data_IF_481284347136
#
_entry.id   IF_481284347136
#
_cell.length_a   1.000
_cell.length_b   1.000
_cell.length_c   1.000
_cell.angle_alpha   90.00
_cell.angle_beta   90.00
_cell.angle_gamma   90.00
#
_symmetry.space_group_name_H-M   'P 1'
#
loop_
_entity.id
_entity.type
_entity.pdbx_description
1 polymer ?
#
# COMPACT_ATOMS: atom_id res chain seq x y z
N UNK A 1 -49.73 -31.84 -38.65
CA UNK A 1 -49.60 -32.75 -37.50
C UNK A 1 -48.05 -33.18 -37.03
N UNK A 2 -47.54 -33.76 -37.93
CA UNK A 2 -46.23 -34.70 -37.85
C UNK A 2 -45.00 -33.65 -37.53
N UNK A 3 -45.00 -32.92 -38.88
CA UNK A 3 -43.93 -31.61 -39.41
C UNK A 3 -44.52 -30.40 -38.44
N UNK A 4 -45.66 -30.46 -38.11
CA UNK A 4 -45.31 -29.37 -36.34
C UNK A 4 -44.68 -30.18 -35.62
N UNK A 5 -45.20 -30.76 -35.09
CA UNK A 5 -44.40 -31.48 -33.86
C UNK A 5 -42.70 -31.52 -34.25
N UNK A 6 -41.96 -32.05 -35.33
CA UNK A 6 -40.77 -31.53 -35.72
C UNK A 6 -39.97 -29.87 -35.31
N UNK A 7 -40.83 -29.01 -35.99
CA UNK A 7 -40.77 -27.89 -35.86
C UNK A 7 -40.75 -27.12 -34.32
N UNK A 8 -41.43 -27.63 -33.57
CA UNK A 8 -41.74 -27.68 -32.40
C UNK A 8 -40.45 -27.90 -31.33
N UNK A 9 -40.04 -29.13 -31.71
CA UNK A 9 -38.67 -30.02 -30.89
C UNK A 9 -37.63 -29.02 -31.50
N UNK A 10 -37.44 -28.48 -32.83
CA UNK A 10 -36.31 -27.99 -33.37
C UNK A 10 -35.99 -26.67 -32.68
N UNK A 11 -37.40 -25.66 -32.27
CA UNK A 11 -37.31 -24.44 -31.25
C UNK A 11 -37.25 -24.59 -29.85
N UNK A 12 -37.33 -25.72 -29.43
CA UNK A 12 -36.85 -26.00 -28.48
C UNK A 12 -35.24 -26.21 -28.04
N UNK A 13 -34.92 -27.42 -28.71
CA UNK A 13 -33.34 -27.37 -28.76
C UNK A 13 -32.47 -25.98 -29.57
N UNK A 14 -32.71 -25.16 -30.10
CA UNK A 14 -32.24 -23.59 -30.04
C UNK A 14 -32.13 -23.09 -29.03
N UNK A 15 -33.46 -22.73 -28.33
CA UNK A 15 -33.19 -22.51 -27.33
C UNK A 15 -32.96 -22.91 -26.25
N UNK A 16 -32.78 -23.96 -25.83
CA UNK A 16 -31.77 -25.07 -24.92
C UNK A 16 -30.35 -23.95 -24.82
N UNK A 17 -29.73 -24.71 -26.61
CA UNK A 17 -28.66 -23.73 -27.05
C UNK A 17 -28.18 -22.69 -26.83
N UNK A 18 -29.14 -21.53 -27.36
CA UNK A 18 -28.81 -20.61 -26.70
C UNK A 18 -28.93 -19.75 -25.39
N UNK A 19 -29.52 -20.59 -24.71
CA UNK A 19 -29.81 -20.65 -22.74
C UNK A 19 -28.37 -20.77 -22.13
N UNK A 20 -27.74 -21.97 -22.59
CA UNK A 20 -26.55 -22.61 -22.37
C UNK A 20 -25.25 -21.62 -22.72
N UNK A 21 -25.20 -21.53 -23.85
CA UNK A 21 -24.36 -20.09 -24.93
C UNK A 21 -24.29 -18.84 -23.65
N UNK A 22 -25.70 -19.00 -23.24
CA UNK A 22 -25.62 -17.36 -22.48
C UNK A 22 -25.51 -17.78 -21.11
N UNK A 23 -25.47 -18.63 -20.22
CA UNK A 23 -24.87 -18.98 -19.23
C UNK A 23 -23.53 -18.68 -19.26
N UNK A 24 -22.68 -19.52 -20.17
CA UNK A 24 -21.67 -19.76 -20.33
C UNK A 24 -20.44 -18.64 -20.60
N UNK A 25 -21.23 -17.56 -21.08
CA UNK A 25 -20.70 -16.15 -21.24
C UNK A 25 -21.10 -15.47 -20.05
N UNK A 26 -21.99 -16.00 -19.47
CA UNK A 26 -22.20 -14.80 -17.86
C UNK A 26 -21.11 -15.27 -16.94
N UNK A 27 -20.99 -16.45 -16.88
CA UNK A 27 -20.15 -17.24 -16.23
C UNK A 27 -18.41 -16.82 -16.68
N UNK A 28 -18.67 -16.59 -18.10
CA UNK A 28 -17.32 -16.08 -18.23
C UNK A 28 -16.84 -14.97 -17.98
N UNK A 29 -17.92 -14.17 -17.53
CA UNK A 29 -17.75 -12.76 -17.38
C UNK A 29 -17.52 -12.54 -15.55
N UNK A 30 -18.12 -13.43 -15.16
CA UNK A 30 -17.93 -13.35 -13.76
C UNK A 30 -16.19 -13.56 -13.19
N UNK A 31 -15.63 -14.09 -13.84
CA UNK A 31 -13.84 -14.84 -13.63
C UNK A 31 -13.44 -13.81 -13.78
N UNK A 32 -13.46 -12.41 -14.99
CA UNK A 32 -12.72 -11.56 -14.92
C UNK A 32 -12.62 -10.58 -13.67
N UNK A 33 -13.27 -10.51 -12.99
CA UNK A 33 -13.78 -9.51 -11.61
C UNK A 33 -13.06 -10.17 -10.23
N UNK A 34 -11.55 -10.45 -10.01
CA UNK A 34 -10.91 -10.67 -8.57
C UNK A 34 -9.77 -10.00 -9.21
N UNK A 35 -9.67 -8.43 -8.74
CA UNK A 35 -8.55 -8.13 -8.44
C UNK A 35 -8.08 -7.90 -7.06
N UNK A 36 -6.98 -9.01 -6.48
CA UNK A 36 -7.12 -9.10 -5.12
C UNK A 36 -6.35 -7.81 -4.67
N UNK A 37 -6.62 -7.58 -3.37
CA UNK A 37 -5.42 -6.89 -2.89
C UNK A 37 -4.10 -6.65 -3.23
N UNK A 38 -3.29 -6.08 -3.67
CA UNK A 38 -1.55 -6.43 -3.67
C UNK A 38 -1.05 -5.63 -3.05
N UNK A 39 -0.60 -6.55 -1.64
CA UNK A 39 -0.59 -5.66 -0.11
C UNK A 39 0.01 -6.60 0.80
N UNK A 40 1.09 -6.10 1.28
CA UNK A 40 1.60 -6.70 2.53
C UNK A 40 1.69 -6.01 3.59
N UNK A 41 1.60 -6.19 5.04
CA UNK A 41 1.58 -5.74 6.11
C UNK A 41 2.58 -6.42 6.92
N UNK A 42 3.10 -5.74 8.17
CA UNK A 42 3.94 -6.10 9.52
C UNK A 42 3.86 -5.02 10.66
N UNK A 43 3.39 -5.86 12.18
CA UNK A 43 3.35 -4.93 13.15
C UNK A 43 5.22 -4.95 13.37
N UNK A 44 5.66 -3.52 13.36
CA UNK A 44 7.14 -3.49 13.96
C UNK A 44 7.45 -2.53 15.16
N UNK A 45 8.46 -2.69 16.04
CA UNK A 45 8.36 -2.44 17.62
C UNK A 45 9.40 -1.65 17.33
N UNK A 46 9.22 -0.05 17.36
CA UNK A 46 10.56 0.65 17.55
C UNK A 46 10.76 0.53 18.83
N UNK A 47 12.26 0.28 19.12
CA UNK A 47 12.75 0.89 20.45
C UNK A 47 13.69 2.00 20.37
N UNK A 48 13.57 2.58 21.99
CA UNK A 48 14.41 3.89 21.60
C UNK A 48 15.84 3.63 22.53
N UNK A 49 16.60 4.54 22.42
CA UNK A 49 17.61 4.69 22.47
C UNK A 49 18.77 3.50 21.87
N UNK A 50 18.65 2.78 21.46
CA UNK A 50 19.25 1.68 20.34
C UNK A 50 20.66 2.11 19.70
N UNK A 51 20.45 3.35 19.09
CA UNK A 51 21.09 3.72 17.88
C UNK A 51 20.25 3.82 16.43
N UNK A 52 20.51 4.24 15.35
CA UNK A 52 19.87 4.15 14.51
C UNK A 52 19.99 2.39 14.08
N UNK A 53 18.30 2.50 13.20
CA UNK A 53 18.02 0.99 13.06
C UNK A 53 16.84 0.65 11.72
N UNK A 54 16.86 -0.22 10.83
CA UNK A 54 16.33 -0.57 9.68
C UNK A 54 15.74 -1.51 9.41
N UNK A 55 14.53 -1.22 8.89
CA UNK A 55 13.77 -2.25 8.07
C UNK A 55 12.78 -1.85 7.31
N UNK A 56 12.56 -3.40 6.22
CA UNK A 56 11.92 -3.28 5.27
C UNK A 56 10.92 -4.06 4.76
N UNK A 57 10.17 -3.52 3.92
CA UNK A 57 8.88 -4.87 3.67
C UNK A 57 8.78 -5.15 1.92
N UNK A 58 8.89 -6.12 1.75
CA UNK A 58 9.31 -6.30 -0.01
C UNK A 58 7.67 -6.78 -0.76
N UNK A 59 7.39 -6.22 -1.91
CA UNK A 59 5.81 -6.38 -2.82
C UNK A 59 6.34 -6.49 -4.06
N UNK A 60 5.89 -7.55 -4.91
CA UNK A 60 6.88 -7.26 -6.15
C UNK A 60 8.30 -7.44 -6.57
N UNK A 61 8.97 -7.58 -5.76
CA UNK A 61 10.23 -7.01 -6.10
C UNK A 61 10.66 -5.84 -5.61
N UNK A 62 9.16 -5.02 -5.62
CA UNK A 62 10.13 -3.49 -4.74
C UNK A 62 10.37 -3.76 -3.37
N UNK A 63 11.03 -2.83 -2.62
CA UNK A 63 11.41 -2.82 -1.52
C UNK A 63 11.07 -1.62 -1.01
N UNK A 64 10.15 -1.39 0.24
CA UNK A 64 10.03 0.11 0.84
C UNK A 64 11.22 -0.30 2.33
N UNK A 65 11.90 0.67 2.20
CA UNK A 65 12.50 0.71 3.59
C UNK A 65 12.64 2.14 4.15
N UNK A 66 12.52 1.69 5.77
CA UNK A 66 12.52 2.61 6.76
C UNK A 66 13.56 2.16 7.75
N UNK A 67 14.78 3.46 7.95
CA UNK A 67 15.39 4.25 8.79
C UNK A 67 14.87 4.72 9.62
N UNK A 68 15.51 4.76 10.77
CA UNK A 68 14.90 5.30 12.20
C UNK A 68 16.23 5.35 13.29
N UNK A 69 16.42 6.57 14.03
CA UNK A 69 16.69 6.49 15.23
C UNK A 69 15.71 7.55 16.01
N UNK A 70 15.31 7.30 17.11
CA UNK A 70 14.66 7.22 18.01
C UNK A 70 15.04 7.43 19.55
N UNK A 71 14.11 7.96 20.44
CA UNK A 71 14.51 8.52 21.89
C UNK A 71 12.92 8.53 22.42
N UNK A 72 12.83 7.50 23.56
CA UNK A 72 12.09 7.51 24.47
C UNK A 72 11.64 6.91 25.47
N UNK A 73 10.79 6.70 26.73
CA UNK A 73 10.58 6.27 27.72
C UNK A 73 10.13 4.34 27.44
N UNK A 74 9.48 4.12 26.17
CA UNK A 74 9.05 2.68 25.76
C UNK A 74 9.29 2.31 24.68
N UNK A 75 8.94 0.99 24.07
CA UNK A 75 8.59 0.88 22.83
C UNK A 75 7.55 0.97 22.24
N UNK A 76 7.32 1.35 20.80
CA UNK A 76 5.73 1.42 20.09
C UNK A 76 5.76 0.58 19.09
N UNK A 77 4.85 -0.10 18.99
CA UNK A 77 4.26 -1.00 18.12
C UNK A 77 3.56 -0.12 17.20
N UNK A 78 4.36 -0.33 15.25
CA UNK A 78 3.59 0.67 14.50
C UNK A 78 3.62 -0.46 13.41
N UNK A 79 2.04 -0.21 12.53
CA UNK A 79 2.17 -0.99 11.26
C UNK A 79 3.09 -0.40 9.98
N UNK A 80 3.67 -1.36 9.42
CA UNK A 80 4.50 -0.93 8.10
C UNK A 80 3.83 -1.98 7.25
N UNK A 81 2.62 -1.04 5.97
CA UNK A 81 2.44 -1.33 5.11
C UNK A 81 2.90 -1.07 3.47
N UNK A 82 3.12 -1.82 2.76
CA UNK A 82 3.15 -1.66 1.44
C UNK A 82 2.29 -1.88 0.44
N UNK A 83 1.53 -1.58 -0.40
CA UNK A 83 0.72 -2.11 -1.47
C UNK A 83 1.02 -1.17 -2.70
N UNK A 84 0.52 -2.15 -3.52
CA UNK A 84 0.57 -1.25 -4.99
C UNK A 84 -1.09 -1.15 -5.96
N UNK A 85 -1.71 -0.25 -6.02
CA UNK A 85 -2.35 -0.06 -7.09
C UNK A 85 -2.64 1.18 -8.25
N UNK A 86 -2.88 -0.10 -9.15
CA UNK A 86 -2.85 0.74 -10.47
C UNK A 86 -1.33 1.03 -11.13
N UNK A 87 -0.35 0.52 -10.94
CA UNK A 87 0.95 0.80 -11.01
C UNK A 87 1.75 2.00 -10.20
N UNK A 88 1.01 2.17 -9.10
CA UNK A 88 1.29 2.31 -7.71
C UNK A 88 1.75 2.29 -6.90
N UNK A 89 2.98 1.84 -6.31
CA UNK A 89 3.17 1.64 -4.81
C UNK A 89 3.52 2.72 -4.09
N UNK A 90 2.41 2.59 -2.95
CA UNK A 90 2.51 2.90 -1.95
C UNK A 90 2.61 2.36 -0.64
N UNK A 91 4.07 3.26 0.36
CA UNK A 91 4.26 2.79 1.52
C UNK A 91 3.49 3.47 2.71
N UNK A 92 3.23 2.87 3.77
CA UNK A 92 2.59 3.69 4.60
C UNK A 92 2.89 3.37 5.97
N UNK A 93 4.06 3.80 7.25
CA UNK A 93 4.36 3.62 8.35
C UNK A 93 3.63 4.20 9.07
N UNK A 94 2.89 3.67 9.92
CA UNK A 94 2.00 4.45 10.85
C UNK A 94 1.91 4.18 12.71
N UNK A 95 1.61 4.61 13.13
CA UNK A 95 1.35 4.31 14.51
C UNK A 95 -0.28 4.56 14.32
N UNK A 96 -1.03 3.60 15.22
CA UNK A 96 -2.49 3.87 15.05
C UNK A 96 -2.72 4.68 16.43
N UNK A 97 -2.17 5.04 16.79
CA UNK A 97 -2.26 5.88 18.28
C UNK A 97 -0.64 6.89 18.12
N UNK A 98 -1.04 8.15 19.22
CA UNK A 98 -0.50 8.92 19.35
C UNK A 98 0.94 8.60 19.24
N UNK A 99 2.51 9.05 18.93
CA UNK A 99 3.76 8.76 19.27
C UNK A 99 3.98 9.40 20.47
N UNK A 100 4.64 8.81 20.93
CA UNK A 100 5.34 9.59 22.14
C UNK A 100 6.88 9.16 21.74
N UNK A 101 7.29 8.45 20.97
CA UNK A 101 8.83 8.79 20.65
C UNK A 101 9.32 9.89 19.82
N UNK A 102 10.73 10.56 20.16
CA UNK A 102 11.03 11.58 19.94
C UNK A 102 12.02 11.16 18.13
N UNK A 103 12.31 11.42 17.31
CA UNK A 103 13.24 11.24 16.03
C UNK A 103 13.73 11.93 16.07
N UNK A 104 14.89 11.64 15.95
CA UNK A 104 16.48 12.06 15.91
C UNK A 104 16.69 12.64 14.66
N UNK A 105 16.33 11.09 14.03
CA UNK A 105 16.48 10.93 12.15
C UNK A 105 15.70 9.89 11.90
N UNK A 106 15.16 10.11 10.85
CA UNK A 106 14.15 9.21 9.46
C UNK A 106 14.81 9.24 8.31
N UNK A 107 14.27 7.89 7.48
CA UNK A 107 14.48 8.36 6.74
C UNK A 107 13.62 7.09 5.47
N UNK A 108 12.45 7.18 4.77
CA UNK A 108 12.04 5.66 4.13
C UNK A 108 11.97 5.90 2.40
N UNK A 109 12.23 5.08 1.73
CA UNK A 109 12.10 5.39 0.41
C UNK A 109 11.56 3.70 -0.18
N UNK A 110 11.24 4.13 -1.88
CA UNK A 110 11.29 2.73 -2.19
C UNK A 110 11.86 2.63 -3.67
N UNK A 111 13.56 2.44 -3.03
CA UNK A 111 14.38 2.50 -3.92
C UNK A 111 13.85 1.81 -5.56
N UNK A 112 14.71 2.70 -6.32
CA UNK A 112 14.59 2.36 -7.80
C UNK A 112 12.79 2.67 -8.73
N UNK A 113 11.84 2.99 -7.81
CA UNK A 113 10.89 3.78 -8.10
C UNK A 113 10.60 5.30 -8.57
N UNK A 114 10.18 6.14 -9.23
CA UNK A 114 10.03 8.07 -9.21
C UNK A 114 8.91 8.21 -8.36
N UNK A 115 9.98 8.72 -6.84
CA UNK A 115 8.85 9.78 -5.75
C UNK A 115 7.36 10.18 -7.18
N UNK A 116 6.33 10.07 -6.42
CA UNK A 116 4.94 11.30 -6.81
C UNK A 116 4.67 12.08 -5.90
N UNK A 117 4.84 11.63 -4.37
CA UNK A 117 4.02 12.44 -3.70
C UNK A 117 4.58 11.40 -2.41
N UNK A 118 5.17 12.58 -1.05
CA UNK A 118 4.91 12.33 0.12
C UNK A 118 4.50 12.93 1.13
N UNK A 119 4.05 12.53 2.77
CA UNK A 119 3.35 13.09 3.53
C UNK A 119 4.29 12.76 5.14
N UNK A 120 4.44 13.72 5.89
CA UNK A 120 4.58 13.02 7.13
C UNK A 120 3.69 14.02 8.24
N UNK A 121 2.64 12.98 9.07
CA UNK A 121 1.92 13.56 10.00
C UNK A 121 2.83 13.80 11.68
N UNK A 122 2.33 14.36 12.10
CA UNK A 122 2.69 15.10 13.61
C UNK A 122 1.26 13.88 14.03
N UNK A 123 1.45 13.72 15.75
CA UNK A 123 0.42 13.01 16.30
C UNK A 123 -1.23 14.04 16.28
N UNK A 124 -1.19 15.42 15.65
CA UNK A 124 -2.08 15.82 15.73
C UNK A 124 -2.72 16.08 14.26
N UNK A 125 -2.40 14.74 13.66
CA UNK A 125 -2.88 14.41 12.57
C UNK A 125 -2.85 15.57 11.21
N UNK A 126 -1.92 16.34 11.45
CA UNK A 126 -1.59 17.61 10.42
C UNK A 126 -0.09 17.67 9.70
N UNK A 127 0.24 17.53 8.49
CA UNK A 127 1.28 17.62 7.41
C UNK A 127 2.29 18.39 8.85
N UNK A 128 3.80 17.83 8.64
CA UNK A 128 4.51 18.13 9.47
C UNK A 128 5.42 19.11 8.11
N UNK A 129 5.83 20.25 8.88
CA UNK A 129 5.65 21.32 8.03
C UNK A 129 7.26 20.78 6.66
N UNK A 130 7.31 21.61 5.68
CA UNK A 130 8.28 21.19 4.44
C UNK A 130 9.32 21.49 4.95
N UNK A 131 9.86 22.36 5.57
CA UNK A 131 11.16 23.07 6.29
C UNK A 131 11.99 21.75 7.29
N UNK A 132 11.37 20.71 7.82
CA UNK A 132 11.67 19.80 8.27
C UNK A 132 12.18 18.50 8.00
N UNK A 133 12.01 18.19 6.55
CA UNK A 133 12.55 17.63 5.70
C UNK A 133 12.97 17.45 4.38
N UNK A 134 13.87 17.16 3.62
CA UNK A 134 14.38 17.84 2.41
C UNK A 134 13.76 16.03 1.71
N UNK A 135 13.44 16.18 -0.16
CA UNK A 135 12.70 15.25 -0.57
C UNK A 135 14.16 14.99 -1.30
N UNK A 136 15.39 14.45 -1.39
CA UNK A 136 16.23 14.20 -2.36
C UNK A 136 16.29 13.48 -3.64
N UNK A 137 16.48 14.38 -4.03
CA UNK A 137 16.03 13.79 -5.87
C UNK A 137 16.85 12.61 -6.20
N UNK A 138 17.79 12.70 -5.59
CA UNK A 138 18.52 11.43 -6.24
C UNK A 138 18.55 10.13 -5.79
N UNK A 139 17.45 10.25 -4.40
CA UNK A 139 17.16 8.98 -3.95
C UNK A 139 15.74 8.16 -3.42
N UNK A 140 15.35 9.42 -4.26
CA UNK A 140 13.80 9.48 -3.93
C UNK A 140 13.01 8.55 -1.95
N UNK A 141 13.95 9.40 -1.02
CA UNK A 141 14.11 9.27 0.39
C UNK A 141 13.47 10.60 0.98
N UNK A 142 13.00 10.54 1.89
CA UNK A 142 12.28 11.38 2.83
C UNK A 142 13.73 11.18 3.88
N UNK A 143 14.43 12.36 4.26
CA UNK A 143 15.21 12.30 5.20
C UNK A 143 14.91 14.04 5.81
N UNK A 144 15.01 13.83 7.47
CA UNK A 144 14.98 14.84 8.22
C UNK A 144 16.48 15.53 8.00
N UNK A 145 16.00 17.16 7.25
CA UNK A 145 17.67 18.18 6.99
C UNK A 145 17.77 19.29 8.07
N UNK A 146 16.96 18.94 9.20
CA UNK A 146 17.38 20.10 10.22
C UNK A 146 17.87 19.55 11.67
N UNK A 147 18.34 19.82 12.56
CA UNK A 147 18.37 19.84 13.95
C UNK A 147 16.57 19.25 14.67
N UNK A 148 16.36 19.08 14.17
CA UNK A 148 14.84 18.98 13.94
C UNK A 148 14.69 17.69 15.13
N UNK A 149 13.88 17.41 16.28
CA UNK A 149 13.51 16.38 16.63
C UNK A 149 12.13 16.60 17.07
N UNK A 150 11.19 15.84 17.10
CA UNK A 150 9.94 15.50 17.12
C UNK A 150 9.19 14.54 17.15
N UNK A 151 7.96 14.18 17.20
CA UNK A 151 7.04 13.15 17.23
C UNK A 151 6.24 13.14 15.98
N UNK A 152 6.36 12.26 15.41
CA UNK A 152 5.77 11.94 14.01
C UNK A 152 4.90 10.71 14.56
N UNK A 153 3.64 10.41 13.65
CA UNK A 153 2.65 9.08 13.70
C UNK A 153 2.31 8.72 12.47
N UNK A 154 2.72 9.30 11.31
CA UNK A 154 2.49 8.45 9.91
C UNK A 154 3.73 8.92 8.80
N UNK A 155 4.04 8.41 8.21
CA UNK A 155 5.19 8.41 7.08
C UNK A 155 4.24 7.53 5.70
N UNK A 156 3.86 8.62 4.80
CA UNK A 156 2.75 7.84 3.61
C UNK A 156 4.21 8.28 2.73
N UNK A 157 4.20 7.39 1.57
CA UNK A 157 5.15 7.72 0.14
C UNK A 157 4.52 6.92 -0.83
N UNK A 158 4.20 7.92 -1.92
CA UNK A 158 3.89 7.07 -3.08
C UNK A 158 4.96 6.97 -4.74
N UNK A 159 5.17 5.99 -5.01
CA UNK A 159 6.21 5.84 -6.34
C UNK A 159 5.51 5.27 -7.57
N UNK A 160 6.14 5.51 -8.71
CA UNK A 160 5.90 4.89 -9.60
C UNK A 160 7.27 4.61 -10.82
#
# INVERSE_FOLDING_TARGET
VEEEKEKEKEKERKREEKMMKSVLLLCLLCVLVVKGDNKVSKTISLRPNRGPDSISIELDGHTCEFTFDVWGGTNEDWEFEFEEFDGVYVCNIERPADSYLFFKEFSATIPGLTLIDMEVEENTASALRGDVYDITEDAQKIAITSDWQGTIRRIWIASM
#
